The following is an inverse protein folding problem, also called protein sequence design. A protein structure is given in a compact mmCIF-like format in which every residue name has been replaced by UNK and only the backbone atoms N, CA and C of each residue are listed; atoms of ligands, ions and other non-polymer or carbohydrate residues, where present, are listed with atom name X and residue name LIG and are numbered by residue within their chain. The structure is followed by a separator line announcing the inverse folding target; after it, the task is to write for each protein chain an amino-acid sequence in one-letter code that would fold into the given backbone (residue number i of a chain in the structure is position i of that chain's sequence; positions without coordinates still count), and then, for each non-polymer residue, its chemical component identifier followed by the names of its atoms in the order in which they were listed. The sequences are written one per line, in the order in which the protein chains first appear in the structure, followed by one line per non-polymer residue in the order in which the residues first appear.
data_IF_257137386785
#
_entry.id   IF_257137386785
#
_cell.length_a   1.000
_cell.length_b   1.000
_cell.length_c   1.000
_cell.angle_alpha   90.00
_cell.angle_beta   90.00
_cell.angle_gamma   90.00
#
_symmetry.space_group_name_H-M   'P 1'
#
loop_
_entity.id
_entity.type
_entity.pdbx_description
1 polymer ?
#
# COMPACT_ATOMS: atom_id res chain seq x y z
N UNK A 1 -5.83 -7.89 1.16
CA UNK A 1 -6.71 -8.71 -0.02
C UNK A 1 -7.28 -7.76 -0.24
N UNK A 2 -7.14 -7.02 -1.60
CA UNK A 2 -8.01 -6.05 -2.53
C UNK A 2 -8.92 -7.44 -3.38
N UNK A 3 -10.68 -7.44 -2.64
CA UNK A 3 -10.72 -8.14 -3.83
C UNK A 3 -11.73 -7.27 -4.83
N UNK A 4 -11.32 -7.65 -6.18
CA UNK A 4 -12.15 -6.55 -6.76
C UNK A 4 -13.15 -7.79 -7.27
N UNK A 5 -14.03 -7.62 -8.80
CA UNK A 5 -15.06 -8.16 -9.46
C UNK A 5 -14.35 -9.22 -10.15
N UNK A 6 -13.50 -8.77 -10.54
CA UNK A 6 -12.40 -10.25 -11.28
C UNK A 6 -11.34 -10.58 -11.08
N UNK A 7 -11.43 -10.84 -9.31
CA UNK A 7 -10.18 -11.42 -8.78
C UNK A 7 -9.87 -10.92 -7.50
N UNK A 8 -8.83 -11.54 -6.48
CA UNK A 8 -8.02 -11.19 -5.37
C UNK A 8 -6.57 -11.41 -5.75
N UNK A 9 -6.11 -10.05 -5.14
CA UNK A 9 -4.63 -10.17 -4.98
C UNK A 9 -4.26 -10.72 -4.03
N UNK A 10 -3.88 -11.84 -3.79
CA UNK A 10 -3.18 -12.60 -2.76
C UNK A 10 -1.74 -12.90 -2.89
N UNK A 11 -1.03 -12.12 -1.70
CA UNK A 11 0.38 -12.39 -1.06
C UNK A 11 0.51 -13.55 -1.12
N UNK A 12 1.20 -14.52 -1.13
CA UNK A 12 1.82 -15.92 -0.66
C UNK A 12 3.14 -16.09 -0.76
N UNK A 13 4.05 -15.67 0.59
CA UNK A 13 5.65 -15.96 0.48
C UNK A 13 5.52 -17.46 1.14
N UNK A 14 6.35 -18.12 0.65
CA UNK A 14 5.90 -19.59 1.15
C UNK A 14 7.64 -19.62 1.80
N UNK A 15 8.45 -18.08 1.73
CA UNK A 15 9.87 -18.17 2.15
C UNK A 15 9.68 -17.43 2.82
N UNK A 16 11.11 -17.42 3.87
CA UNK A 16 11.39 -16.70 4.72
C UNK A 16 11.35 -14.98 4.78
N UNK A 17 11.02 -14.44 5.09
CA UNK A 17 10.65 -12.78 4.76
C UNK A 17 12.31 -12.19 5.03
N UNK A 18 13.37 -13.27 5.20
CA UNK A 18 14.31 -12.24 5.78
C UNK A 18 15.56 -12.58 4.79
N UNK A 19 15.23 -13.40 3.89
CA UNK A 19 16.13 -13.58 2.06
C UNK A 19 16.71 -12.50 1.75
N UNK A 20 17.65 -11.97 1.95
CA UNK A 20 18.22 -10.46 0.32
C UNK A 20 18.17 -10.58 -0.91
N UNK A 21 17.40 -11.39 -1.29
CA UNK A 21 17.10 -10.68 -3.01
C UNK A 21 15.25 -11.45 -3.21
N UNK A 22 14.70 -10.70 -3.63
CA UNK A 22 13.13 -10.48 -3.48
C UNK A 22 12.35 -11.91 -3.84
N UNK A 23 11.08 -11.79 -4.01
CA UNK A 23 10.57 -13.33 -4.69
C UNK A 23 10.22 -13.08 -5.83
N UNK A 24 11.30 -14.55 -5.89
CA UNK A 24 11.56 -14.63 -7.84
C UNK A 24 10.38 -15.21 -8.70
N UNK A 25 9.13 -15.00 -7.47
CA UNK A 25 7.68 -15.37 -8.67
C UNK A 25 6.76 -14.53 -7.64
N UNK A 26 6.22 -13.97 -8.81
CA UNK A 26 4.78 -13.48 -8.39
C UNK A 26 3.79 -13.94 -8.93
N UNK A 27 2.32 -14.29 -8.28
CA UNK A 27 1.55 -15.07 -8.33
C UNK A 27 0.51 -14.44 -8.32
N UNK A 28 -0.45 -14.64 -9.76
CA UNK A 28 -1.39 -13.78 -9.48
C UNK A 28 -2.90 -14.97 -9.80
N UNK A 29 -3.74 -14.97 -8.59
CA UNK A 29 -5.32 -16.00 -8.56
C UNK A 29 -6.03 -15.02 -8.91
N UNK A 30 -6.80 -15.64 -10.36
CA UNK A 30 -8.18 -14.81 -11.32
C UNK A 30 -8.89 -15.81 -10.62
N UNK A 31 -9.99 -15.61 -10.29
CA UNK A 31 -11.11 -16.27 -10.91
C UNK A 31 -11.56 -16.24 -12.50
N UNK A 32 -12.12 -17.84 -12.80
CA UNK A 32 -12.65 -18.34 -14.05
C UNK A 32 -13.67 -16.99 -14.80
N UNK A 33 -14.65 -16.62 -13.93
CA UNK A 33 -15.86 -16.14 -13.81
C UNK A 33 -15.60 -15.05 -12.85
N UNK A 34 -16.87 -14.05 -12.48
CA UNK A 34 -17.20 -12.94 -11.69
C UNK A 34 -17.83 -13.83 -10.67
N UNK A 35 -17.49 -13.25 -9.35
CA UNK A 35 -17.47 -14.05 -7.93
C UNK A 35 -19.28 -13.82 -7.95
N UNK A 36 -20.02 -13.02 -8.16
CA UNK A 36 -21.20 -12.52 -8.59
C UNK A 36 -22.34 -13.88 -9.63
N UNK A 37 -21.07 -14.21 -10.87
CA UNK A 37 -22.09 -15.48 -11.64
C UNK A 37 -21.50 -16.78 -10.83
N UNK A 38 -20.35 -16.97 -9.72
CA UNK A 38 -19.94 -18.10 -9.25
C UNK A 38 -21.45 -18.04 -8.04
N UNK A 39 -21.52 -17.19 -7.35
CA UNK A 39 -22.28 -17.37 -6.21
C UNK A 39 -23.95 -17.61 -7.04
N UNK A 40 -24.26 -17.48 -8.05
CA UNK A 40 -25.53 -17.03 -8.68
C UNK A 40 -25.32 -19.00 -9.19
N UNK A 41 -24.69 -19.35 -9.26
CA UNK A 41 -24.65 -21.00 -9.87
C UNK A 41 -24.60 -22.30 -8.67
N UNK A 42 -26.10 -22.44 -9.41
CA UNK A 42 -26.82 -23.62 -7.52
C UNK A 42 -25.31 -24.90 -7.92
N UNK A 43 -24.92 -25.12 -8.87
CA UNK A 43 -24.21 -26.51 -8.82
C UNK A 43 -22.77 -25.92 -8.55
N UNK A 44 -22.06 -24.96 -8.46
CA UNK A 44 -21.36 -24.63 -7.43
C UNK A 44 -21.24 -24.56 -5.80
N UNK A 45 -22.50 -23.58 -5.80
CA UNK A 45 -23.01 -24.04 -4.34
C UNK A 45 -22.84 -25.71 -3.47
N UNK A 46 -22.80 -26.55 -3.93
CA UNK A 46 -22.79 -27.69 -3.81
C UNK A 46 -21.47 -28.34 -3.62
N UNK A 47 -20.58 -28.05 -4.09
CA UNK A 47 -18.93 -29.09 -4.51
C UNK A 47 -17.79 -28.35 -3.88
N UNK A 48 -17.48 -27.03 -3.86
CA UNK A 48 -16.36 -26.02 -2.91
C UNK A 48 -16.09 -24.97 -3.05
N UNK A 49 -15.53 -24.32 -2.56
CA UNK A 49 -14.46 -23.25 -2.01
C UNK A 49 -14.20 -23.07 -3.74
N UNK A 50 -14.59 -21.62 -4.60
CA UNK A 50 -14.09 -20.83 -5.61
C UNK A 50 -12.15 -21.45 -5.75
N UNK A 51 -11.85 -21.83 -6.55
CA UNK A 51 -10.44 -22.57 -6.42
C UNK A 51 -9.68 -21.36 -7.90
N UNK A 52 -8.99 -20.47 -6.93
CA UNK A 52 -8.35 -19.71 -7.91
C UNK A 52 -7.45 -20.42 -8.99
N UNK A 53 -7.72 -19.64 -10.45
CA UNK A 53 -6.49 -20.08 -10.97
C UNK A 53 -5.30 -19.39 -11.32
N UNK A 54 -4.02 -19.99 -10.77
CA UNK A 54 -2.47 -19.21 -10.80
C UNK A 54 -2.27 -19.20 -11.86
N UNK A 55 -1.46 -17.95 -12.01
CA UNK A 55 -0.65 -17.39 -13.24
C UNK A 55 0.88 -16.97 -12.37
N UNK A 56 1.61 -17.34 -12.57
CA UNK A 56 2.85 -16.51 -12.53
C UNK A 56 3.24 -15.54 -13.54
N UNK A 57 3.46 -14.30 -12.87
CA UNK A 57 3.55 -13.06 -13.36
C UNK A 57 4.95 -12.82 -13.68
N UNK A 58 5.51 -12.63 -15.31
CA UNK A 58 6.83 -12.41 -15.19
C UNK A 58 7.16 -11.01 -14.44
N UNK A 59 7.77 -11.44 -13.63
CA UNK A 59 8.62 -9.88 -13.18
C UNK A 59 9.58 -9.18 -13.85
N UNK A 60 9.96 -8.58 -15.48
CA UNK A 60 11.00 -8.61 -15.84
C UNK A 60 11.53 -7.40 -14.65
N UNK A 61 13.22 -7.67 -14.62
CA UNK A 61 13.84 -6.99 -14.14
C UNK A 61 14.13 -5.53 -14.68
N UNK A 62 13.46 -4.82 -14.90
CA UNK A 62 13.39 -3.51 -15.41
C UNK A 62 14.48 -2.82 -14.34
N UNK A 63 15.53 -2.07 -15.19
CA UNK A 63 16.63 -1.46 -14.39
C UNK A 63 15.73 -0.39 -13.49
N UNK A 64 15.56 -0.82 -12.41
CA UNK A 64 14.84 0.36 -11.23
C UNK A 64 16.08 1.00 -11.40
N UNK A 65 15.54 2.18 -11.61
CA UNK A 65 16.50 3.63 -11.07
C UNK A 65 16.45 3.66 -9.62
N UNK A 66 17.34 3.47 -9.18
CA UNK A 66 17.08 3.57 -7.60
C UNK A 66 16.96 5.52 -7.37
N UNK A 67 16.00 5.67 -5.86
CA UNK A 67 15.75 6.87 -5.39
C UNK A 67 17.08 7.77 -5.55
N UNK A 68 18.53 7.10 -4.83
CA UNK A 68 19.65 7.76 -5.02
C UNK A 68 20.17 7.98 -6.32
N UNK A 69 20.31 7.05 -7.07
CA UNK A 69 20.73 7.28 -8.32
C UNK A 69 19.91 8.16 -9.38
N UNK A 70 18.48 8.11 -9.71
CA UNK A 70 17.63 9.37 -9.25
C UNK A 70 17.91 10.79 -9.44
N UNK A 71 18.39 10.75 -7.65
CA UNK A 71 18.96 12.28 -7.38
C UNK A 71 19.91 12.74 -7.84
N UNK A 72 20.83 11.29 -7.61
CA UNK A 72 22.38 12.01 -8.12
C UNK A 72 21.96 12.74 -9.45
N UNK A 73 21.77 11.96 -10.61
CA UNK A 73 21.49 12.14 -12.09
C UNK A 73 20.57 13.60 -12.20
N UNK A 74 19.62 13.83 -11.13
CA UNK A 74 18.77 14.99 -11.26
C UNK A 74 19.99 16.27 -10.52
N UNK A 75 20.77 16.04 -9.38
CA UNK A 75 21.73 16.71 -9.34
C UNK A 75 22.96 16.96 -10.31
N UNK A 76 23.37 16.27 -10.92
CA UNK A 76 24.52 16.37 -12.09
C UNK A 76 24.29 16.93 -13.63
N UNK A 77 23.37 16.81 -13.71
CA UNK A 77 22.57 16.37 -15.20
C UNK A 77 21.98 17.83 -15.33
N UNK A 78 21.21 17.77 -14.28
CA UNK A 78 19.86 18.83 -13.71
C UNK A 78 18.45 17.97 -14.46
N UNK A 79 17.69 18.64 -13.85
CA UNK A 79 16.38 17.92 -13.88
C UNK A 79 15.63 17.98 -12.54
N UNK A 80 14.31 17.00 -12.27
CA UNK A 80 13.60 16.75 -11.06
C UNK A 80 13.59 15.58 -10.78
N UNK A 81 14.17 14.95 -9.50
CA UNK A 81 14.30 13.50 -9.37
C UNK A 81 12.97 12.54 -9.36
N UNK A 82 12.54 11.07 -9.29
CA UNK A 82 11.56 10.80 -9.21
C UNK A 82 10.91 11.22 -7.89
N UNK A 83 11.39 11.74 -6.75
CA UNK A 83 10.59 12.23 -5.92
C UNK A 83 11.50 13.61 -5.24
N UNK A 84 10.61 14.17 -5.03
CA UNK A 84 11.04 16.02 -4.47
C UNK A 84 10.83 16.49 -3.19
N UNK A 85 11.19 17.09 -2.43
CA UNK A 85 10.57 17.73 -0.58
C UNK A 85 9.03 18.13 -0.91
N UNK A 86 8.76 18.38 -2.00
CA UNK A 86 7.34 18.89 -1.95
C UNK A 86 6.50 17.63 -2.24
N UNK A 87 6.35 16.61 -3.19
CA UNK A 87 5.91 15.44 -3.27
C UNK A 87 5.07 14.87 -2.14
N UNK A 88 6.93 14.41 -1.37
CA UNK A 88 7.66 14.11 0.01
C UNK A 88 6.42 14.51 0.84
N UNK A 89 6.48 15.96 0.97
CA UNK A 89 5.38 16.82 1.88
C UNK A 89 3.65 16.70 1.97
N UNK A 90 3.28 15.99 0.79
CA UNK A 90 1.97 15.11 0.32
C UNK A 90 1.78 14.70 1.46
N UNK A 91 2.61 13.66 1.35
CA UNK A 91 2.61 12.10 1.79
C UNK A 91 2.84 12.19 3.53
N UNK A 92 4.23 13.17 3.57
CA UNK A 92 4.08 13.68 5.05
C UNK A 92 3.03 13.99 6.00
N UNK A 93 2.47 14.99 5.28
CA UNK A 93 1.11 15.73 5.52
C UNK A 93 -0.34 14.56 5.98
N UNK A 94 -0.13 13.67 4.77
CA UNK A 94 -1.24 12.71 4.96
C UNK A 94 -1.15 12.26 6.09
N UNK A 95 -0.18 11.07 6.48
CA UNK A 95 0.88 10.48 7.99
C UNK A 95 -0.01 11.09 9.37
N UNK A 96 0.48 12.47 8.92
CA UNK A 96 0.00 13.08 10.28
C UNK A 96 -1.38 13.48 10.19
N UNK A 97 -2.47 13.58 9.32
CA UNK A 97 -3.57 13.58 9.88
C UNK A 97 -4.52 12.28 9.99
N UNK A 98 -3.90 11.50 9.58
CA UNK A 98 -4.37 9.94 9.97
C UNK A 98 -4.32 9.66 11.22
N UNK A 99 -2.80 10.02 11.73
CA UNK A 99 -2.78 10.42 13.19
C UNK A 99 -3.37 10.83 14.30
N UNK A 100 -3.58 12.58 14.03
CA UNK A 100 -4.78 13.31 14.54
C UNK A 100 -5.63 12.58 14.40
N UNK A 101 -6.40 12.35 13.07
CA UNK A 101 -7.91 11.89 13.05
C UNK A 101 -8.18 10.59 14.27
N UNK A 102 -6.83 10.11 14.36
CA UNK A 102 -7.11 9.09 14.75
C UNK A 102 -6.74 8.84 16.61
N UNK A 103 -6.07 9.87 16.76
CA UNK A 103 -5.94 10.17 18.63
C UNK A 103 -7.24 11.19 18.70
N UNK A 104 -7.57 12.15 18.08
CA UNK A 104 -8.65 13.18 18.52
C UNK A 104 -10.18 12.14 18.00
N UNK A 105 -10.67 11.17 17.15
CA UNK A 105 -11.21 10.65 16.54
C UNK A 105 -12.35 11.46 16.11
N UNK A 106 -11.62 12.37 15.58
CA UNK A 106 -12.60 13.36 15.08
C UNK A 106 -12.09 13.30 12.94
N UNK A 107 -13.15 13.84 12.92
CA UNK A 107 -12.45 13.89 10.52
C UNK A 107 -11.62 15.32 10.71
N UNK A 108 -10.49 15.22 10.39
CA UNK A 108 -9.90 16.84 9.89
C UNK A 108 -9.36 17.10 8.83
N UNK A 109 -9.20 18.08 8.58
CA UNK A 109 -9.52 19.12 6.68
C UNK A 109 -7.73 19.38 6.85
N UNK A 110 -7.26 19.03 5.81
CA UNK A 110 -6.24 19.08 4.71
C UNK A 110 -6.00 20.67 4.37
N UNK A 111 -4.87 21.80 4.29
CA UNK A 111 -4.19 21.29 5.20
C UNK A 111 -3.89 21.10 6.65
N UNK A 112 -3.29 20.29 7.50
CA UNK A 112 -3.36 19.86 8.80
C UNK A 112 -3.12 21.67 9.47
N UNK A 113 -4.08 22.04 10.60
CA UNK A 113 -3.79 22.77 11.70
C UNK A 113 -2.71 22.22 12.73
N UNK A 114 -1.70 22.63 12.37
CA UNK A 114 0.21 22.81 12.99
C UNK A 114 -0.21 22.49 14.60
N UNK A 115 -0.73 23.71 15.08
CA UNK A 115 -0.80 24.21 16.17
C UNK A 115 -1.67 22.94 17.07
N UNK A 116 -2.87 22.32 17.03
CA UNK A 116 -3.50 21.58 16.83
C UNK A 116 -2.85 20.36 16.98
N UNK A 117 -1.72 19.87 15.81
CA UNK A 117 -1.14 18.72 15.80
C UNK A 117 -0.02 18.72 16.80
N UNK A 118 0.79 19.75 17.11
CA UNK A 118 2.15 19.59 17.94
C UNK A 118 1.18 19.56 19.69
N UNK A 119 0.07 20.30 19.52
CA UNK A 119 -0.65 20.00 21.12
C UNK A 119 -0.74 18.60 21.31
N UNK A 120 -1.35 17.87 20.37
CA UNK A 120 -1.66 16.19 20.65
C UNK A 120 -0.18 15.36 20.59
N UNK A 121 0.73 15.82 19.60
CA UNK A 121 2.35 15.42 20.35
C UNK A 121 3.01 15.62 21.03
N UNK A 122 2.83 16.95 21.72
CA UNK A 122 3.23 16.82 22.99
C UNK A 122 2.53 16.07 24.21
N UNK A 123 0.94 16.00 24.17
CA UNK A 123 0.24 15.20 24.68
C UNK A 123 1.29 13.98 25.14
N UNK A 124 1.35 13.21 23.81
CA UNK A 124 1.14 11.50 23.40
C UNK A 124 2.85 11.68 23.81
N UNK A 125 3.49 12.51 23.91
CA UNK A 125 5.12 12.61 24.12
C UNK A 125 5.08 12.54 25.57
N UNK A 126 4.66 13.09 26.30
CA UNK A 126 3.80 13.25 28.04
C UNK A 126 3.40 12.12 28.43
N UNK A 127 2.83 11.17 27.71
CA UNK A 127 1.92 10.22 27.99
C UNK A 127 0.94 10.36 28.56
N UNK A 128 0.33 11.58 28.09
CA UNK A 128 -1.21 11.87 28.38
C UNK A 128 -2.29 11.48 27.56
N UNK A 129 -3.16 10.88 27.76
CA UNK A 129 -4.17 10.39 26.95
C UNK A 129 -4.84 11.21 27.00
N UNK A 130 -5.14 11.85 25.92
CA UNK A 130 -6.30 12.74 25.09
C UNK A 130 -7.83 12.35 25.47
N UNK A 131 -8.64 12.40 25.74
CA UNK A 131 -10.04 12.80 26.43
C UNK A 131 -10.71 12.64 25.41
#
# INVERSE_FOLDING_TARGET
QIAGDIGSIVWQDERDANVLDRPEVFRLGRYPSSLTEIITDANAAVTGRPVPVWEDVQCEQSPQTSLLDSFIDAALDGGEPITTGHSARVTTELICAIILAGVQREVVSLPLDRDAFDEVFDNLSHGKKTV
#
